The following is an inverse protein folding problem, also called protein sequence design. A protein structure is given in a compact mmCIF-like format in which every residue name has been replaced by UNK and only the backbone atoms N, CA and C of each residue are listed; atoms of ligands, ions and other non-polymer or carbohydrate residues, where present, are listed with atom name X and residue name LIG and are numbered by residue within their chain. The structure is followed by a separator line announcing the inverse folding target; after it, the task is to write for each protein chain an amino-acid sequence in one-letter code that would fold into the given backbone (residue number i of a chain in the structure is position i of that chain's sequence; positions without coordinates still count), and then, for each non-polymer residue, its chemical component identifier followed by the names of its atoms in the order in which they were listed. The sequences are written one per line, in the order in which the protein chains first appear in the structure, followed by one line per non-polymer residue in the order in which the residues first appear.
data_IF_989598426178
#
_entry.id   IF_989598426178
#
_cell.length_a   1.000
_cell.length_b   1.000
_cell.length_c   1.000
_cell.angle_alpha   90.00
_cell.angle_beta   90.00
_cell.angle_gamma   90.00
#
_symmetry.space_group_name_H-M   'P 1'
#
loop_
_entity.id
_entity.type
_entity.pdbx_description
1 polymer ?
#
# COMPACT_ATOMS: atom_id res chain seq x y z
N UNK A 1 -70.63 -5.47 -8.04
CA UNK A 1 -69.81 -4.08 -7.33
C UNK A 1 -70.09 -4.42 -5.99
N UNK A 2 -69.60 -5.07 -4.74
CA UNK A 2 -70.15 -5.29 -3.53
C UNK A 2 -69.24 -3.57 -2.25
N UNK A 3 -70.19 -3.04 -1.96
CA UNK A 3 -69.91 -1.61 -1.32
C UNK A 3 -69.30 -2.16 0.16
N UNK A 4 -69.01 -3.20 0.63
CA UNK A 4 -68.75 -4.20 1.69
C UNK A 4 -67.10 -4.23 1.61
N UNK A 5 -67.15 -4.94 0.23
CA UNK A 5 -65.83 -5.23 0.42
C UNK A 5 -64.62 -3.88 -0.07
N UNK A 6 -65.08 -3.19 -0.92
CA UNK A 6 -64.95 -2.02 -1.50
C UNK A 6 -64.61 -1.29 -0.25
N UNK A 7 -65.86 -1.03 0.92
CA UNK A 7 -65.10 -0.13 2.29
C UNK A 7 -64.23 -0.94 3.05
N UNK A 8 -63.97 -2.43 3.14
CA UNK A 8 -62.90 -2.81 3.73
C UNK A 8 -61.52 -2.86 3.83
N UNK A 9 -61.66 -2.76 2.39
CA UNK A 9 -60.66 -2.22 1.08
C UNK A 9 -59.80 -1.05 1.52
N UNK A 10 -61.00 0.06 1.38
CA UNK A 10 -60.36 1.42 2.03
C UNK A 10 -59.43 1.78 3.47
N UNK A 11 -60.69 1.14 4.08
CA UNK A 11 -60.04 0.77 5.55
C UNK A 11 -59.04 0.13 5.58
N UNK A 12 -58.69 -1.15 5.27
CA UNK A 12 -57.34 -1.69 5.32
C UNK A 12 -56.12 -1.02 4.96
N UNK A 13 -56.29 -0.32 3.48
CA UNK A 13 -55.70 0.52 2.84
C UNK A 13 -55.04 1.54 3.94
N UNK A 14 -56.07 2.43 4.26
CA UNK A 14 -55.59 3.77 5.55
C UNK A 14 -55.09 3.26 6.34
N UNK A 15 -55.48 2.10 7.22
CA UNK A 15 -54.49 1.48 8.61
C UNK A 15 -53.60 1.12 8.18
N UNK A 16 -53.09 0.57 7.17
CA UNK A 16 -51.17 -0.34 7.05
C UNK A 16 -50.50 1.61 6.46
N UNK A 17 -51.12 2.54 5.59
CA UNK A 17 -50.47 3.63 6.07
C UNK A 17 -50.28 4.19 7.54
N UNK A 18 -50.83 3.59 8.27
CA UNK A 18 -50.96 4.68 9.59
C UNK A 18 -51.44 5.69 9.69
N UNK A 19 -52.64 5.96 8.81
CA UNK A 19 -53.42 7.08 8.28
C UNK A 19 -54.86 6.94 9.33
N UNK A 20 -55.01 8.45 10.05
CA UNK A 20 -56.97 8.56 10.70
C UNK A 20 -57.72 8.55 9.30
N UNK A 21 -58.96 8.43 9.93
CA UNK A 21 -60.01 8.68 8.77
C UNK A 21 -60.27 10.38 8.47
N UNK A 22 -59.62 11.46 9.12
CA UNK A 22 -59.94 12.72 9.10
C UNK A 22 -58.22 12.87 8.30
N UNK A 23 -56.97 12.42 8.27
CA UNK A 23 -56.02 12.32 7.14
C UNK A 23 -56.17 11.68 5.82
N UNK A 24 -56.54 10.32 6.36
CA UNK A 24 -57.13 10.37 4.71
C UNK A 24 -58.07 11.06 3.98
N UNK A 25 -59.30 11.68 4.79
CA UNK A 25 -60.23 12.58 3.89
C UNK A 25 -59.30 13.99 3.63
N UNK A 26 -58.38 14.43 4.18
CA UNK A 26 -57.75 15.18 3.86
C UNK A 26 -56.98 15.16 2.55
N UNK A 27 -55.90 14.02 2.54
CA UNK A 27 -55.61 14.08 1.50
C UNK A 27 -56.43 13.60 0.06
N UNK A 28 -57.36 13.60 -0.07
CA UNK A 28 -58.61 13.28 -1.02
C UNK A 28 -59.51 14.34 -0.91
N UNK A 29 -59.45 15.37 -0.71
CA UNK A 29 -60.43 16.57 -0.39
C UNK A 29 -61.63 16.58 -0.04
N UNK A 30 -61.77 15.13 0.99
CA UNK A 30 -63.13 14.85 1.21
C UNK A 30 -63.35 15.20 3.08
N UNK A 31 -64.67 14.95 3.11
CA UNK A 31 -64.95 14.77 4.40
C UNK A 31 -65.13 13.39 5.36
N UNK A 32 -64.61 13.79 6.34
CA UNK A 32 -63.88 12.32 7.37
C UNK A 32 -65.76 11.50 7.66
N UNK A 33 -66.44 12.13 7.47
CA UNK A 33 -68.26 11.64 7.31
C UNK A 33 -67.73 10.41 5.77
N UNK A 34 -67.30 11.26 4.90
CA UNK A 34 -67.41 10.58 3.71
C UNK A 34 -66.63 9.15 3.52
N UNK A 35 -65.20 9.29 4.32
CA UNK A 35 -64.49 7.99 4.58
C UNK A 35 -65.07 7.23 5.29
N UNK A 36 -65.97 7.54 6.44
CA UNK A 36 -66.75 6.65 7.50
C UNK A 36 -67.56 6.01 6.80
N UNK A 37 -68.68 6.59 5.44
CA UNK A 37 -69.45 5.83 5.65
C UNK A 37 -68.91 5.02 4.33
N UNK A 38 -67.60 5.13 3.58
CA UNK A 38 -67.59 4.17 2.79
C UNK A 38 -66.86 3.01 3.00
N UNK A 39 -66.07 3.37 4.33
CA UNK A 39 -65.47 1.92 5.22
C UNK A 39 -66.37 1.16 5.70
N UNK A 40 -67.75 1.72 6.17
CA UNK A 40 -68.94 0.88 6.72
C UNK A 40 -69.80 0.29 5.58
N UNK A 41 -69.34 0.29 4.45
CA UNK A 41 -70.41 0.06 3.54
C UNK A 41 -71.34 0.68 3.06
N UNK A 42 -71.51 1.94 3.22
CA UNK A 42 -72.57 2.82 3.12
C UNK A 42 -73.37 3.59 1.83
N UNK A 43 -71.68 3.94 1.72
CA UNK A 43 -71.47 4.26 0.43
C UNK A 43 -70.35 4.05 -0.46
N UNK A 44 -70.03 4.27 -1.17
CA UNK A 44 -68.28 4.73 -2.23
C UNK A 44 -67.60 5.93 -2.67
N UNK A 45 -66.87 5.92 -2.53
CA UNK A 45 -65.86 6.43 -3.85
C UNK A 45 -66.49 7.27 -4.90
N UNK A 46 -66.73 8.18 -5.55
CA UNK A 46 -66.79 8.37 -6.90
C UNK A 46 -65.72 7.86 -7.73
N UNK A 47 -65.94 7.50 -9.17
CA UNK A 47 -64.90 6.66 -10.32
C UNK A 47 -63.55 7.44 -10.42
N UNK A 48 -63.67 8.56 -10.40
CA UNK A 48 -62.64 9.33 -10.72
C UNK A 48 -61.56 9.36 -9.17
N UNK A 49 -62.37 9.48 -8.22
CA UNK A 49 -61.32 9.33 -6.75
C UNK A 49 -61.04 8.53 -6.65
N UNK A 50 -61.98 7.18 -6.65
CA UNK A 50 -61.29 5.32 -6.51
C UNK A 50 -60.30 5.23 -7.88
N UNK A 51 -59.90 5.47 -8.83
CA UNK A 51 -59.08 5.38 -9.74
C UNK A 51 -57.87 6.67 -9.05
N UNK A 52 -57.68 7.79 -8.29
CA UNK A 52 -56.95 8.51 -7.77
C UNK A 52 -56.40 7.61 -6.31
N UNK A 53 -57.25 7.02 -5.78
CA UNK A 53 -56.63 6.13 -4.70
C UNK A 53 -56.13 4.57 -5.20
N UNK A 54 -56.76 4.04 -6.58
CA UNK A 54 -55.66 3.21 -7.51
C UNK A 54 -54.63 3.51 -7.68
N UNK A 55 -54.45 4.68 -8.11
CA UNK A 55 -52.89 4.89 -8.25
C UNK A 55 -51.75 5.43 -7.20
N UNK A 56 -52.57 5.74 -6.38
CA UNK A 56 -51.54 6.33 -5.11
C UNK A 56 -50.80 5.32 -4.21
N UNK A 57 -52.00 4.36 -4.44
CA UNK A 57 -51.43 2.41 -3.95
C UNK A 57 -51.19 1.78 -4.82
N UNK A 58 -50.84 1.78 -6.28
CA UNK A 58 -50.02 1.03 -6.95
C UNK A 58 -51.30 -0.59 -7.20
N UNK A 59 -52.36 -0.11 -7.05
CA UNK A 59 -53.42 -1.12 -7.03
C UNK A 59 -54.10 -0.81 -8.11
N UNK A 60 -54.72 -2.21 -9.24
CA UNK A 60 -55.53 -2.29 -10.13
C UNK A 60 -57.12 -1.81 -10.16
N UNK A 61 -57.73 -1.14 -10.52
CA UNK A 61 -58.82 -0.38 -10.59
C UNK A 61 -60.13 -2.08 -10.80
N UNK A 62 -59.72 -2.73 -11.09
CA UNK A 62 -60.50 -3.58 -11.67
C UNK A 62 -60.35 -4.63 -10.03
N UNK A 63 -59.46 -5.41 -9.65
CA UNK A 63 -58.77 -5.73 -8.21
C UNK A 63 -59.26 -4.88 -7.27
N UNK A 64 -59.72 -3.18 -7.13
CA UNK A 64 -59.99 -2.42 -6.04
C UNK A 64 -61.70 -3.10 -6.23
N UNK A 65 -62.29 -3.21 -7.32
CA UNK A 65 -63.95 -2.88 -7.59
C UNK A 65 -64.15 -4.64 -7.20
N UNK A 66 -63.40 -5.64 -7.09
CA UNK A 66 -63.87 -7.08 -6.74
C UNK A 66 -63.06 -7.30 -5.55
N UNK A 67 -62.78 -6.14 -4.69
CA UNK A 67 -62.34 -6.34 -3.36
C UNK A 67 -60.72 -7.21 -2.93
N UNK A 68 -60.70 -7.60 -3.93
CA UNK A 68 -59.46 -8.67 -3.73
C UNK A 68 -57.71 -7.03 -3.72
N UNK A 69 -57.34 -7.05 -2.84
CA UNK A 69 -56.15 -6.65 -2.30
C UNK A 69 -54.86 -7.39 -2.31
N UNK A 70 -54.29 -7.79 -3.91
CA UNK A 70 -52.78 -8.39 -3.58
C UNK A 70 -52.07 -6.87 -3.92
N UNK A 71 -51.61 -6.89 -2.83
CA UNK A 71 -50.71 -5.83 -2.66
C UNK A 71 -49.21 -6.31 -3.61
N UNK A 72 -49.37 -5.24 -4.66
CA UNK A 72 -48.05 -5.36 -5.61
C UNK A 72 -46.68 -4.89 -4.79
N UNK A 73 -46.50 -6.14 -4.81
CA UNK A 73 -44.69 -6.47 -3.96
C UNK A 73 -44.16 -5.62 -4.72
N UNK A 74 -43.42 -4.22 -4.50
CA UNK A 74 -41.92 -4.08 -5.19
C UNK A 74 -41.17 -5.18 -4.74
N UNK A 75 -40.66 -5.41 -6.26
CA UNK A 75 -39.80 -6.35 -5.96
C UNK A 75 -38.70 -5.34 -5.95
N UNK A 76 -38.12 -5.27 -4.94
CA UNK A 76 -36.58 -4.36 -4.43
C UNK A 76 -35.62 -4.98 -5.55
N UNK A 77 -35.37 -4.88 -6.55
CA UNK A 77 -34.21 -5.69 -7.64
C UNK A 77 -32.90 -6.12 -6.55
N UNK A 78 -33.32 -7.46 -5.72
CA UNK A 78 -32.30 -8.30 -5.61
C UNK A 78 -30.92 -7.98 -6.21
N UNK A 79 -30.95 -7.63 -7.66
CA UNK A 79 -30.54 -8.03 -8.50
C UNK A 79 -29.41 -6.77 -8.80
N UNK A 80 -29.51 -5.85 -8.38
CA UNK A 80 -28.99 -4.84 -8.36
C UNK A 80 -27.92 -4.71 -7.44
N UNK A 81 -28.28 -4.71 -5.99
CA UNK A 81 -27.81 -5.42 -4.85
C UNK A 81 -26.46 -6.13 -5.09
N UNK A 82 -27.01 -7.40 -5.46
CA UNK A 82 -25.78 -8.25 -5.93
C UNK A 82 -24.47 -7.96 -6.77
N UNK A 83 -25.34 -6.95 -7.70
CA UNK A 83 -23.67 -6.54 -7.95
C UNK A 83 -23.26 -5.51 -7.30
N UNK A 84 -23.69 -4.63 -6.50
CA UNK A 84 -22.90 -4.03 -5.95
C UNK A 84 -22.13 -4.55 -4.98
N UNK A 85 -22.43 -5.72 -4.43
CA UNK A 85 -21.79 -6.59 -3.37
C UNK A 85 -20.56 -7.08 -4.46
N UNK A 86 -20.95 -7.55 -5.22
CA UNK A 86 -19.98 -8.31 -6.24
C UNK A 86 -18.29 -7.51 -6.65
N UNK A 87 -19.13 -6.11 -6.74
CA UNK A 87 -18.32 -4.70 -7.37
C UNK A 87 -17.48 -4.46 -5.91
N UNK A 88 -17.58 -4.37 -4.53
CA UNK A 88 -17.15 -4.44 -3.51
C UNK A 88 -16.49 -5.02 -3.11
N UNK A 89 -16.78 -6.73 -3.49
CA UNK A 89 -15.88 -7.59 -3.20
C UNK A 89 -14.91 -7.95 -4.24
N UNK A 90 -14.52 -7.33 -5.29
CA UNK A 90 -13.68 -6.88 -6.28
C UNK A 90 -13.17 -5.89 -6.50
N UNK A 91 -13.12 -4.39 -6.10
CA UNK A 91 -12.60 -3.32 -4.97
C UNK A 91 -11.58 -3.71 -3.65
N UNK A 92 -12.03 -4.53 -3.23
CA UNK A 92 -11.35 -4.87 -1.67
C UNK A 92 -10.49 -6.20 -1.93
N UNK A 93 -10.89 -7.06 -3.04
CA UNK A 93 -10.03 -7.90 -2.95
C UNK A 93 -8.78 -7.45 -4.35
N UNK A 94 -8.79 -6.35 -5.19
CA UNK A 94 -7.48 -5.48 -5.63
C UNK A 94 -7.04 -4.78 -4.99
N UNK A 95 -7.69 -4.15 -3.72
CA UNK A 95 -7.00 -2.95 -2.95
C UNK A 95 -6.09 -4.21 -1.89
N UNK A 96 -6.30 -5.63 -1.86
CA UNK A 96 -5.47 -6.29 -0.85
C UNK A 96 -4.19 -6.95 -1.88
N UNK A 97 -4.12 -7.37 -3.13
CA UNK A 97 -3.49 -7.43 -4.08
C UNK A 97 -2.80 -6.42 -4.15
N UNK A 98 -3.23 -5.18 -4.70
CA UNK A 98 -1.80 -3.73 -4.28
C UNK A 98 -1.26 -3.71 -3.22
N UNK A 99 -1.70 -4.14 -1.94
CA UNK A 99 -1.27 -3.85 -0.63
C UNK A 99 -0.49 -4.93 -0.77
N UNK A 100 -0.50 -6.17 -0.91
CA UNK A 100 0.35 -7.36 -0.61
C UNK A 100 1.68 -6.90 -1.99
N UNK A 101 1.33 -6.65 -2.76
CA UNK A 101 2.31 -6.08 -4.14
C UNK A 101 3.31 -5.39 -3.73
N UNK A 102 2.57 -4.28 -2.70
CA UNK A 102 3.57 -3.10 -2.35
C UNK A 102 3.95 -3.36 -1.09
N UNK A 103 3.32 -3.69 0.48
CA UNK A 103 3.99 -4.42 0.94
C UNK A 103 4.77 -5.86 1.38
N UNK A 104 5.27 -6.21 0.29
CA UNK A 104 6.38 -7.44 -0.24
C UNK A 104 7.60 -6.50 1.15
N UNK A 105 7.66 -7.22 2.36
CA UNK A 105 8.40 -7.35 3.16
C UNK A 105 10.00 -7.45 2.51
N UNK A 106 10.21 -5.84 2.81
CA UNK A 106 11.81 -5.57 2.34
C UNK A 106 12.56 -5.67 3.42
N UNK A 107 13.04 -7.50 3.97
CA UNK A 107 13.32 -7.80 4.50
C UNK A 107 15.03 -7.70 4.60
N UNK A 108 15.86 -6.92 5.25
CA UNK A 108 17.12 -6.84 4.64
C UNK A 108 18.10 -8.09 5.45
N UNK A 109 18.87 -8.63 4.61
CA UNK A 109 19.77 -9.50 5.03
C UNK A 109 20.87 -8.87 5.72
N UNK A 110 21.94 -8.91 6.80
CA UNK A 110 22.94 -8.47 6.63
C UNK A 110 24.52 -9.48 6.72
N UNK A 111 25.36 -9.56 5.57
CA UNK A 111 26.40 -10.30 5.99
C UNK A 111 27.50 -8.84 5.99
N UNK A 112 28.74 -9.49 6.83
CA UNK A 112 30.12 -9.13 7.19
C UNK A 112 31.00 -8.74 5.95
N UNK A 113 32.02 -7.89 5.90
CA UNK A 113 32.63 -7.63 5.39
C UNK A 113 34.01 -7.59 5.71
N UNK A 114 35.24 -8.00 5.43
CA UNK A 114 36.47 -8.06 6.17
C UNK A 114 37.31 -8.15 4.94
N UNK A 115 38.51 -7.78 5.25
CA UNK A 115 39.73 -7.85 4.19
C UNK A 115 40.85 -8.18 5.66
N UNK A 116 41.39 -8.99 4.67
CA UNK A 116 42.24 -10.06 5.26
C UNK A 116 43.93 -10.20 4.25
N UNK A 117 44.33 -8.70 4.50
CA UNK A 117 45.52 -8.00 3.64
C UNK A 117 46.97 -7.86 4.62
N UNK A 118 47.83 -8.30 4.42
CA UNK A 118 49.19 -8.04 5.35
C UNK A 118 49.32 -7.24 5.33
N UNK A 119 48.79 -5.70 5.09
CA UNK A 119 48.82 -4.34 5.76
C UNK A 119 47.42 -3.71 6.27
N UNK A 120 46.49 -4.61 6.20
CA UNK A 120 44.95 -3.65 6.30
C UNK A 120 44.02 -4.84 7.30
N UNK A 121 43.51 -4.00 7.97
CA UNK A 121 42.81 -5.06 8.31
C UNK A 121 40.71 -4.20 8.70
N UNK A 122 40.23 -4.59 7.65
CA UNK A 122 38.85 -3.98 7.31
C UNK A 122 37.50 -4.92 7.74
N UNK A 123 37.21 -4.21 8.40
CA UNK A 123 35.80 -4.75 9.11
C UNK A 123 34.33 -3.96 9.03
N UNK A 124 33.79 -4.58 7.98
CA UNK A 124 32.20 -3.77 7.79
C UNK A 124 31.10 -4.87 7.22
N UNK A 125 30.05 -4.07 6.88
CA UNK A 125 28.92 -4.90 6.76
C UNK A 125 28.05 -4.69 5.87
N UNK A 126 27.40 -5.78 4.84
CA UNK A 126 26.52 -5.71 4.07
C UNK A 126 24.92 -5.62 3.93
N UNK A 127 24.29 -4.90 4.15
CA UNK A 127 22.49 -4.78 4.15
C UNK A 127 22.43 -5.21 2.74
N UNK A 128 21.65 -5.79 2.80
CA UNK A 128 20.99 -5.97 1.45
C UNK A 128 19.64 -6.99 1.24
N UNK A 129 18.64 -6.42 0.58
CA UNK A 129 17.32 -7.53 0.09
C UNK A 129 17.30 -7.39 -1.46
N UNK A 130 16.13 -7.85 -2.11
CA UNK A 130 15.93 -8.31 -3.62
C UNK A 130 16.12 -6.80 -4.09
N UNK A 131 16.38 -5.68 -3.92
CA UNK A 131 16.13 -4.15 -4.68
C UNK A 131 17.32 -3.71 -4.44
N UNK A 132 18.14 -3.31 -2.84
CA UNK A 132 19.13 -2.94 -2.87
C UNK A 132 20.06 -3.22 -1.77
N UNK A 133 20.75 -2.46 -1.53
CA UNK A 133 22.13 -2.80 -0.57
C UNK A 133 23.13 -1.66 -0.52
N UNK A 134 22.86 -2.10 1.27
CA UNK A 134 23.94 -0.56 1.87
C UNK A 134 24.95 -1.28 2.70
N UNK A 135 26.06 -0.30 2.28
CA UNK A 135 27.47 -0.92 2.62
C UNK A 135 27.98 -0.04 3.61
N UNK A 136 28.34 -0.83 4.92
CA UNK A 136 29.04 0.19 6.03
C UNK A 136 30.45 -0.70 6.18
N UNK A 137 31.26 0.03 6.05
CA UNK A 137 32.78 0.13 7.16
C UNK A 137 33.10 0.69 8.27
N UNK A 138 33.38 0.41 9.22
CA UNK A 138 33.32 0.71 10.62
C UNK A 138 34.73 0.99 11.20
N UNK A 139 35.68 0.33 10.80
CA UNK A 139 37.22 0.03 11.03
C UNK A 139 38.09 -0.35 10.30
N UNK A 140 39.01 0.21 10.06
CA UNK A 140 39.95 0.16 9.00
C UNK A 140 41.62 0.52 9.55
N UNK A 141 42.17 -0.90 10.12
CA UNK A 141 43.37 -0.95 10.89
C UNK A 141 44.13 -0.77 10.03
N UNK A 142 46.17 0.12 10.22
CA UNK A 142 46.68 -0.34 9.35
C UNK A 142 47.77 -1.36 10.49
N UNK A 143 48.24 -2.24 9.32
CA UNK A 143 48.66 -3.21 10.31
C UNK A 143 50.33 -3.52 9.50
N UNK A 144 50.46 -2.99 8.71
CA UNK A 144 52.08 -2.85 8.05
C UNK A 144 52.87 -2.62 8.54
N UNK A 145 53.02 -2.51 9.88
CA UNK A 145 53.92 -1.63 10.58
C UNK A 145 54.31 0.27 10.83
N UNK A 146 55.26 0.75 11.70
CA UNK A 146 55.55 1.77 11.47
C UNK A 146 55.53 2.86 10.17
N UNK A 147 54.80 3.48 9.75
CA UNK A 147 54.70 4.16 8.54
C UNK A 147 54.68 5.71 9.22
N UNK A 148 55.77 5.86 9.22
CA UNK A 148 56.14 7.75 9.86
C UNK A 148 55.87 8.56 8.46
N UNK A 149 55.61 8.05 7.73
CA UNK A 149 55.35 9.04 6.45
C UNK A 149 54.25 9.97 6.79
N UNK A 150 54.02 11.52 6.55
CA UNK A 150 53.41 12.25 6.76
C UNK A 150 52.47 12.77 5.24
N UNK A 151 51.32 12.47 4.94
CA UNK A 151 49.98 12.48 4.08
C UNK A 151 49.26 14.20 4.29
N UNK A 152 49.76 14.81 2.98
CA UNK A 152 49.06 15.87 2.61
C UNK A 152 47.99 15.91 2.14
N UNK A 153 47.88 14.88 1.44
CA UNK A 153 45.95 14.35 0.98
C UNK A 153 46.37 12.38 0.82
N UNK A 154 44.96 12.35 1.48
CA UNK A 154 44.63 11.13 1.31
C UNK A 154 43.10 11.16 0.74
N UNK A 155 43.15 9.86 -0.46
CA UNK A 155 41.86 9.43 -0.86
C UNK A 155 41.60 8.17 -0.81
N UNK A 156 40.41 7.97 0.02
CA UNK A 156 39.66 6.73 0.17
C UNK A 156 38.83 6.60 -0.85
N UNK A 157 38.68 5.42 -1.20
CA UNK A 157 37.56 5.34 -1.94
C UNK A 157 36.62 3.65 -2.47
N UNK A 158 35.73 3.48 -1.97
CA UNK A 158 35.02 1.98 -2.42
C UNK A 158 34.58 1.95 -3.63
N UNK A 159 35.16 0.94 -4.42
CA UNK A 159 34.56 0.45 -5.57
C UNK A 159 34.18 -1.25 -5.61
N UNK A 160 33.53 -0.99 -6.65
CA UNK A 160 32.28 -2.50 -6.82
C UNK A 160 32.96 -2.98 -8.52
N UNK A 161 33.42 -3.92 -8.49
CA UNK A 161 34.05 -3.98 -10.46
C UNK A 161 32.94 -5.28 -10.90
N UNK A 162 32.82 -5.04 -12.08
CA UNK A 162 31.97 -5.70 -12.59
C UNK A 162 33.06 -6.46 -13.43
N UNK A 163 32.46 -7.43 -14.75
CA UNK A 163 33.55 -7.71 -15.54
C UNK A 163 34.10 -6.91 -16.75
N UNK A 164 33.21 -5.94 -17.16
CA UNK A 164 33.25 -4.71 -17.98
C UNK A 164 34.57 -3.34 -17.59
N UNK A 165 34.34 -2.96 -16.02
CA UNK A 165 34.27 -1.74 -15.34
C UNK A 165 33.95 -1.54 -14.17
N UNK A 166 34.99 -0.46 -13.31
CA UNK A 166 34.81 -0.22 -11.54
C UNK A 166 34.02 1.01 -11.52
N UNK A 167 33.07 0.75 -10.75
CA UNK A 167 32.28 1.93 -10.31
C UNK A 167 32.58 2.23 -9.00
N UNK A 168 33.03 3.60 -8.47
CA UNK A 168 33.34 4.15 -7.37
C UNK A 168 31.40 4.27 -6.70
N UNK A 169 31.82 3.60 -5.61
CA UNK A 169 30.42 3.62 -4.62
C UNK A 169 30.20 5.01 -3.86
N UNK A 170 31.39 4.97 -3.00
CA UNK A 170 31.89 5.96 -1.93
C UNK A 170 33.31 6.59 -2.09
N UNK A 171 33.62 7.27 -0.87
CA UNK A 171 34.93 7.78 -1.05
C UNK A 171 34.75 9.15 -0.59
N UNK A 172 35.57 9.56 0.07
CA UNK A 172 36.32 10.77 0.33
C UNK A 172 37.78 11.32 0.59
N UNK A 173 38.02 12.59 0.27
CA UNK A 173 39.35 13.25 0.01
C UNK A 173 39.83 13.96 1.44
N UNK A 174 41.03 13.84 1.66
CA UNK A 174 41.68 14.51 3.23
C UNK A 174 42.61 15.25 2.72
N UNK A 175 42.17 16.40 2.61
CA UNK A 175 43.49 17.57 2.46
C UNK A 175 44.28 18.20 3.77
N UNK A 176 45.55 18.52 4.00
CA UNK A 176 46.18 18.55 5.29
C UNK A 176 47.72 19.29 4.90
N UNK A 177 47.60 20.47 4.36
CA UNK A 177 49.32 21.24 4.21
C UNK A 177 50.45 20.80 5.41
N UNK A 178 49.75 20.37 6.27
CA UNK A 178 50.74 19.83 7.86
C UNK A 178 50.77 18.39 7.62
N UNK A 179 50.36 17.87 6.99
CA UNK A 179 50.28 16.27 6.88
C UNK A 179 49.40 15.61 8.00
N UNK A 180 49.13 14.46 7.39
CA UNK A 180 48.67 13.56 8.84
C UNK A 180 49.64 12.24 8.69
N UNK A 181 49.63 11.03 9.76
CA UNK A 181 49.75 9.51 9.13
C UNK A 181 48.24 8.99 8.69
N UNK A 182 48.85 8.52 8.29
CA UNK A 182 47.91 7.56 7.76
C UNK A 182 47.08 6.52 8.68
N UNK A 183 47.73 6.29 9.59
CA UNK A 183 46.88 5.05 10.68
C UNK A 183 45.89 6.03 11.69
N UNK A 184 46.39 7.83 11.66
CA UNK A 184 45.65 8.76 12.92
C UNK A 184 44.71 8.90 12.05
N UNK A 185 44.63 9.13 10.65
CA UNK A 185 43.45 9.43 9.33
C UNK A 185 42.34 8.35 9.55
N UNK A 186 42.66 7.30 9.40
CA UNK A 186 42.19 5.92 9.43
C UNK A 186 41.03 5.45 10.69
N UNK A 187 41.74 6.04 11.55
CA UNK A 187 41.13 5.61 12.95
C UNK A 187 39.82 6.27 12.96
N UNK A 188 39.57 7.77 12.65
CA UNK A 188 37.97 7.90 12.31
C UNK A 188 37.37 7.90 11.36
N UNK A 189 37.85 7.37 10.12
CA UNK A 189 37.53 6.95 9.20
C UNK A 189 36.12 5.82 8.47
N UNK A 190 35.46 6.34 8.56
CA UNK A 190 33.96 5.43 8.02
C UNK A 190 33.61 5.20 6.23
N UNK A 191 33.53 4.47 5.76
CA UNK A 191 32.13 4.26 5.10
C UNK A 191 30.95 4.17 4.97
N UNK A 192 29.85 5.19 4.50
CA UNK A 192 28.71 4.81 4.14
C UNK A 192 28.08 4.98 3.19
N UNK A 193 27.62 3.77 2.33
CA UNK A 193 27.11 3.95 1.20
C UNK A 193 25.62 3.03 1.07
N UNK A 194 24.60 4.08 0.87
CA UNK A 194 23.19 3.64 1.41
C UNK A 194 22.61 3.42 -0.24
N UNK A 195 21.07 2.68 0.01
CA UNK A 195 20.26 2.97 -1.11
C UNK A 195 21.90 2.37 -2.71
N UNK A 196 22.06 1.70 -2.54
CA UNK A 196 22.94 0.85 -3.84
C UNK A 196 22.17 -0.15 -4.51
N UNK A 197 21.98 0.19 -5.88
CA UNK A 197 21.18 -1.10 -6.62
C UNK A 197 22.17 -1.66 -6.94
N UNK A 198 22.19 -3.23 -5.91
CA UNK A 198 23.38 -3.93 -6.39
C UNK A 198 22.51 -5.06 -5.39
N UNK A 199 22.61 -6.66 -6.29
CA UNK A 199 22.01 -7.80 -5.15
C UNK A 199 23.47 -8.21 -4.83
N UNK A 200 23.07 -9.16 -4.07
CA UNK A 200 24.35 -9.65 -2.92
C UNK A 200 25.19 -10.22 -3.93
N UNK A 201 24.44 -10.86 -4.75
CA UNK A 201 25.40 -11.86 -5.99
C UNK A 201 26.39 -11.13 -6.27
N UNK A 202 25.80 -9.78 -6.77
CA UNK A 202 26.91 -9.04 -7.51
C UNK A 202 27.91 -9.28 -7.02
N UNK A 203 28.28 -8.96 -5.36
CA UNK A 203 29.40 -8.50 -4.96
C UNK A 203 30.17 -9.96 -4.04
N UNK A 204 29.78 -11.42 -5.27
CA UNK A 204 30.80 -12.37 -4.45
C UNK A 204 32.01 -12.24 -5.85
N UNK A 205 33.20 -13.05 -5.26
CA UNK A 205 34.29 -13.11 -5.69
C UNK A 205 35.10 -11.57 -6.08
N UNK A 206 35.50 -10.94 -4.69
CA UNK A 206 36.18 -9.93 -4.46
C UNK A 206 36.14 -9.04 -5.49
N UNK A 207 34.59 -8.55 -5.82
CA UNK A 207 34.02 -7.62 -6.71
C UNK A 207 34.17 -6.33 -5.32
N UNK A 208 34.35 -6.31 -4.41
CA UNK A 208 34.63 -5.33 -3.83
C UNK A 208 35.97 -4.75 -3.21
N UNK A 209 36.54 -3.61 -3.66
CA UNK A 209 37.37 -3.28 -3.14
C UNK A 209 37.27 -2.18 -2.84
N UNK A 210 38.56 -1.21 -1.29
CA UNK A 210 38.78 -0.18 -0.94
C UNK A 210 40.45 0.05 -1.68
N UNK A 211 40.32 1.52 -2.65
CA UNK A 211 41.34 2.33 -2.69
C UNK A 211 41.95 3.05 -1.50
N UNK A 212 43.40 3.26 -1.35
CA UNK A 212 43.38 4.22 -0.59
C UNK A 212 44.69 5.17 -1.17
N UNK A 213 44.38 6.27 -1.97
CA UNK A 213 45.94 6.75 -2.28
C UNK A 213 45.98 8.29 -1.45
N UNK A 214 47.47 7.56 -0.74
CA UNK A 214 48.26 9.05 -0.30
C UNK A 214 48.91 9.55 -0.82
N UNK A 215 48.83 10.61 -0.90
CA UNK A 215 50.60 12.23 -1.42
C UNK A 215 50.99 12.32 -0.38
N UNK A 216 52.10 11.80 -0.01
CA UNK A 216 53.22 12.54 0.99
C UNK A 216 53.59 14.09 1.14
N UNK A 217 54.27 14.59 1.85
CA UNK A 217 54.48 15.92 2.46
C UNK A 217 55.75 16.37 1.13
N UNK A 218 56.47 14.94 0.44
CA UNK A 218 57.28 14.75 -0.69
C UNK A 218 56.81 14.81 -1.93
N UNK A 219 55.78 14.76 -2.11
CA UNK A 219 54.78 14.44 -3.36
C UNK A 219 55.09 12.88 -3.70
N UNK A 220 55.16 11.91 -3.67
CA UNK A 220 55.04 10.86 -3.63
C UNK A 220 53.78 10.48 -3.14
N UNK A 221 53.36 9.41 -4.29
CA UNK A 221 51.80 8.56 -4.26
C UNK A 221 51.88 7.40 -3.98
N UNK A 222 51.04 7.16 -2.73
CA UNK A 222 51.37 5.68 -2.30
C UNK A 222 49.90 5.47 -2.60
N UNK A 223 49.85 4.29 -3.12
CA UNK A 223 48.65 3.53 -3.38
C UNK A 223 48.23 2.32 -3.04
N UNK A 224 47.14 1.99 -2.30
CA UNK A 224 46.71 0.78 -1.56
C UNK A 224 45.35 0.30 -2.31
N UNK A 225 45.29 -1.02 -2.86
CA UNK A 225 44.32 -1.99 -3.44
C UNK A 225 43.87 -2.98 -2.23
N UNK A 226 42.70 -2.70 -2.22
CA UNK A 226 42.29 -3.79 -1.49
C UNK A 226 41.46 -4.60 -1.12
N UNK A 227 41.11 -5.66 -1.77
CA UNK A 227 40.05 -6.41 -1.55
C UNK A 227 39.11 -6.60 -0.86
N UNK A 228 37.89 -6.71 -0.89
CA UNK A 228 37.17 -6.89 0.01
C UNK A 228 36.43 -8.55 0.64
N UNK A 229 36.20 -9.39 0.99
CA UNK A 229 35.31 -10.40 0.68
C UNK A 229 34.31 -10.43 1.79
N UNK A 230 33.25 -10.92 1.37
CA UNK A 230 31.84 -11.33 1.89
C UNK A 230 32.18 -12.56 2.98
N UNK A 231 32.00 -12.49 3.83
CA UNK A 231 31.41 -13.83 4.79
C UNK A 231 30.43 -14.12 4.83
N UNK A 232 30.13 -15.57 3.46
CA UNK A 232 28.68 -16.04 3.72
C UNK A 232 28.62 -16.36 2.30
N UNK A 233 27.49 -17.14 1.86
CA UNK A 233 26.86 -17.24 0.74
C UNK A 233 25.75 -16.32 0.53
N UNK A 234 25.33 -15.81 -0.73
CA UNK A 234 24.13 -14.90 -1.02
C UNK A 234 23.17 -15.83 -1.04
N UNK A 235 22.23 -16.46 -0.39
CA UNK A 235 20.98 -17.27 -0.99
C UNK A 235 20.18 -16.62 -1.78
N UNK A 236 20.73 -17.64 -3.23
CA UNK A 236 19.75 -16.95 -4.26
C UNK A 236 18.49 -17.47 -4.76
N UNK A 237 17.27 -17.45 -3.65
CA UNK A 237 16.28 -17.59 -2.82
C UNK A 237 15.63 -16.16 -3.45
N UNK A 238 15.35 -16.01 -4.83
CA UNK A 238 14.71 -15.45 -5.88
C UNK A 238 14.59 -16.09 -7.20
N UNK A 239 13.47 -17.41 -6.09
CA UNK A 239 12.31 -17.78 -7.11
C UNK A 239 11.67 -16.55 -7.25
N UNK A 240 11.79 -16.22 -8.60
CA UNK A 240 10.81 -15.31 -9.30
C UNK A 240 9.61 -16.74 -9.76
N UNK A 241 8.93 -16.49 -8.96
CA UNK A 241 7.39 -17.37 -9.50
C UNK A 241 6.48 -15.85 -10.05
#
# INVERSE_FOLDING_TARGET
MDQSKIGQLIKKIRKENHLTQQEFASRYGVTYQAVSKWENGKNIPDVALLKQICEDYHMDLNDFLDGDYIPKKESKDKKSWLWLILLFVILIGSFCLLFFLFYRDDNFEFKTLSSDCDMFTITGSLAYNARKSSIYISNIDYCGGEDDALYTRIECALYGSTNSYDTKISGSVYENANGIRLEDYLQDFSINASDYSRNCAEYINNSLYLEIIGTTIDGEEIHHHIPLSLNGTCSLDSTAG
#
